data_IF_104791103085
#
_entry.id   IF_104791103085
#
_cell.length_a   1.000
_cell.length_b   1.000
_cell.length_c   1.000
_cell.angle_alpha   90.00
_cell.angle_beta   90.00
_cell.angle_gamma   90.00
#
_symmetry.space_group_name_H-M   'P 1'
#
loop_
_entity.id
_entity.type
_entity.pdbx_description
1 polymer ?
#
# COMPACT_ATOMS: atom_id res chain seq x y z
N UNK A 1 -11.53 11.27 -7.05
CA UNK A 1 -10.74 10.32 -6.03
C UNK A 1 -11.14 9.02 -6.76
N UNK A 2 -10.14 8.65 -6.47
CA UNK A 2 -9.91 7.00 -7.18
C UNK A 2 -9.04 6.04 -6.18
N UNK A 3 -9.24 5.11 -5.88
CA UNK A 3 -8.98 4.06 -4.88
C UNK A 3 -7.84 2.74 -5.72
N UNK A 4 -6.80 2.52 -5.70
CA UNK A 4 -5.94 1.33 -5.76
C UNK A 4 -5.59 0.24 -4.73
N UNK A 5 -5.48 -0.91 -5.06
CA UNK A 5 -4.67 -2.22 -4.56
C UNK A 5 -3.21 -2.10 -5.26
N UNK A 6 -2.36 -2.41 -4.74
CA UNK A 6 -0.84 -2.51 -5.14
C UNK A 6 -0.20 -4.22 -4.43
N UNK A 7 -0.18 -4.99 -5.49
CA UNK A 7 0.33 -6.56 -4.91
C UNK A 7 1.80 -6.22 -5.48
N UNK A 8 2.64 -6.25 -4.27
CA UNK A 8 4.28 -6.50 -4.67
C UNK A 8 4.76 -8.33 -4.89
N UNK A 9 4.99 -8.38 -6.11
CA UNK A 9 5.19 -10.49 -6.04
C UNK A 9 6.88 -10.26 -5.69
N UNK A 10 7.79 -9.62 -5.11
CA UNK A 10 9.30 -9.57 -5.08
C UNK A 10 9.38 -10.66 -4.16
N UNK A 11 8.58 -11.10 -3.29
CA UNK A 11 8.42 -12.06 -2.35
C UNK A 11 8.30 -13.85 -2.90
N UNK A 12 7.97 -13.55 -4.26
CA UNK A 12 8.06 -14.89 -5.04
C UNK A 12 8.78 -15.31 -5.77
N UNK A 13 9.87 -14.47 -6.06
CA UNK A 13 11.27 -14.33 -6.96
C UNK A 13 12.17 -13.98 -5.98
N UNK A 14 12.39 -15.10 -5.02
CA UNK A 14 13.73 -14.14 -3.95
C UNK A 14 14.80 -14.43 -4.39
N UNK A 15 15.20 -15.09 -5.72
CA UNK A 15 16.22 -15.04 -6.50
C UNK A 15 16.79 -14.18 -7.57
N UNK A 16 15.50 -13.20 -7.49
CA UNK A 16 15.73 -11.89 -8.23
C UNK A 16 15.51 -10.78 -7.54
N UNK A 17 15.09 -10.88 -6.43
CA UNK A 17 15.30 -9.71 -5.24
C UNK A 17 16.25 -10.05 -4.02
N UNK A 18 17.25 -9.58 -3.99
CA UNK A 18 18.13 -10.05 -3.09
C UNK A 18 17.84 -8.48 -1.54
N UNK A 19 16.55 -9.04 -1.25
CA UNK A 19 15.81 -8.26 -0.19
C UNK A 19 15.37 -9.60 0.90
N UNK A 20 16.61 -9.37 1.83
CA UNK A 20 15.77 -9.32 3.24
C UNK A 20 15.30 -8.24 3.39
N UNK A 21 14.01 -8.31 3.75
CA UNK A 21 12.95 -7.24 4.39
C UNK A 21 11.94 -7.76 4.84
N UNK A 22 11.76 -8.55 5.68
CA UNK A 22 10.02 -8.40 6.44
C UNK A 22 9.78 -6.73 6.39
N UNK A 23 10.20 -5.99 6.24
CA UNK A 23 9.99 -4.83 6.72
C UNK A 23 8.98 -3.89 5.12
N UNK A 24 9.21 -5.00 4.11
CA UNK A 24 8.92 -3.88 2.80
C UNK A 24 7.36 -4.36 2.91
N UNK A 25 6.47 -3.83 2.39
CA UNK A 25 4.96 -4.10 2.06
C UNK A 25 4.86 -5.18 0.76
N UNK A 26 3.90 -5.86 0.87
CA UNK A 26 3.14 -6.86 -0.48
C UNK A 26 2.60 -6.45 -0.87
N UNK A 27 1.46 -5.29 0.15
CA UNK A 27 -0.21 -5.11 -0.57
C UNK A 27 -0.12 -3.96 0.32
N UNK A 28 -0.01 -2.89 -0.75
CA UNK A 28 -0.74 -1.21 -0.52
C UNK A 28 -2.11 -1.27 -0.80
N UNK A 29 -2.98 -0.23 -0.16
CA UNK A 29 -4.24 0.27 -0.73
C UNK A 29 -4.02 1.50 -0.30
N UNK A 30 -4.18 2.66 -1.50
CA UNK A 30 -4.58 3.96 -1.58
C UNK A 30 -5.85 4.42 -1.64
N UNK A 31 -6.05 5.39 -0.96
CA UNK A 31 -7.03 6.44 -1.08
C UNK A 31 -6.45 7.73 -1.98
N UNK A 32 -6.65 8.20 -3.17
CA UNK A 32 -6.13 9.22 -3.77
C UNK A 32 -6.81 10.14 -4.37
N UNK A 33 -6.55 11.31 -3.88
CA UNK A 33 -7.50 12.74 -4.53
C UNK A 33 -7.42 13.01 -5.73
N UNK A 34 -8.38 13.77 -6.37
CA UNK A 34 -8.40 14.19 -7.95
C UNK A 34 -6.78 14.72 -8.21
N UNK A 35 -6.07 15.30 -7.35
CA UNK A 35 -4.10 16.03 -7.70
C UNK A 35 -3.76 14.78 -8.06
N UNK A 36 -3.84 13.24 -7.23
CA UNK A 36 -3.15 12.14 -7.51
C UNK A 36 -2.15 11.93 -6.27
N UNK A 37 -2.57 13.00 -4.99
CA UNK A 37 -2.24 12.36 -3.99
C UNK A 37 -2.47 11.93 -3.16
N UNK A 38 -1.49 11.07 -2.48
CA UNK A 38 -2.01 10.00 -1.05
C UNK A 38 -3.09 10.81 -0.17
N UNK A 39 -4.12 10.16 0.29
CA UNK A 39 -4.58 10.77 1.17
C UNK A 39 -4.62 10.04 2.46
N UNK A 40 -5.06 8.55 2.37
CA UNK A 40 -4.65 7.55 3.50
C UNK A 40 -4.03 6.33 2.61
N UNK A 41 -3.43 5.96 2.90
CA UNK A 41 -2.84 4.46 3.05
C UNK A 41 -2.79 2.86 3.75
N UNK A 42 -2.51 1.86 3.70
CA UNK A 42 -2.56 0.67 4.26
C UNK A 42 -1.40 -0.05 3.40
N UNK A 43 -0.56 -0.50 4.27
CA UNK A 43 0.29 -1.67 3.92
C UNK A 43 0.46 -2.75 4.77
N UNK A 44 0.56 -3.82 4.32
CA UNK A 44 0.51 -5.42 4.57
C UNK A 44 1.97 -6.17 4.45
N UNK A 45 2.78 -6.33 5.39
CA UNK A 45 3.88 -6.67 5.29
C UNK A 45 4.15 -8.44 5.27
N UNK A 46 4.88 -8.93 5.13
CA UNK A 46 5.09 -10.69 4.36
C UNK A 46 4.66 -11.95 5.97
N UNK A 47 4.53 -11.11 7.31
CA UNK A 47 4.49 -11.47 8.64
C UNK A 47 3.56 -11.50 9.15
N UNK A 48 2.54 -10.97 8.57
CA UNK A 48 1.12 -10.52 8.35
C UNK A 48 1.21 -9.21 9.68
N UNK A 49 1.87 -8.37 9.70
CA UNK A 49 1.94 -7.22 10.39
C UNK A 49 1.32 -6.08 9.07
N UNK A 50 0.69 -5.00 10.03
CA UNK A 50 0.14 -4.02 9.08
C UNK A 50 0.29 -2.63 9.18
N UNK A 51 0.94 -1.36 8.62
CA UNK A 51 0.92 -0.21 8.53
C UNK A 51 -0.32 0.69 8.34
N UNK A 52 -0.44 1.60 8.61
CA UNK A 52 -1.61 2.94 7.47
C UNK A 52 -0.92 4.24 7.86
N UNK A 53 -1.35 5.23 7.63
CA UNK A 53 -1.20 6.52 7.12
C UNK A 53 -2.63 7.34 6.72
N UNK A 54 -2.87 8.30 7.06
CA UNK A 54 -3.41 9.41 6.95
C UNK A 54 -2.71 10.96 7.00
N UNK A 55 -3.27 11.97 6.80
CA UNK A 55 -2.94 13.04 7.30
C UNK A 55 -2.81 13.56 8.97
N UNK A 56 -3.59 12.84 9.34
CA UNK A 56 -3.50 12.56 10.84
C UNK A 56 -2.95 12.04 11.96
N UNK A 57 -2.73 10.33 11.46
CA UNK A 57 -2.02 9.64 12.06
C UNK A 57 -1.56 8.55 11.03
N UNK A 58 -0.56 8.25 11.70
CA UNK A 58 0.48 7.16 11.07
C UNK A 58 0.65 6.33 12.21
N UNK A 59 1.10 4.56 11.61
CA UNK A 59 0.59 3.62 12.63
C UNK A 59 1.73 2.55 11.49
N UNK A 60 2.79 1.58 12.13
CA UNK A 60 2.87 0.89 11.70
C UNK A 60 3.43 -0.05 12.59
N UNK A 61 2.82 -1.74 12.64
CA UNK A 61 3.67 -2.56 13.73
C UNK A 61 4.97 -2.94 13.28
N UNK A 62 5.67 -2.62 12.01
CA UNK A 62 7.15 -3.34 11.91
C UNK A 62 8.01 -2.37 12.25
N UNK A 63 9.17 -2.75 12.92
CA UNK A 63 9.79 -2.08 13.88
C UNK A 63 11.11 -2.13 12.98
N UNK A 64 11.35 -0.70 12.99
CA UNK A 64 12.21 0.07 11.80
C UNK A 64 12.06 0.51 10.79
N UNK A 65 10.61 0.66 10.28
CA UNK A 65 10.23 1.13 9.25
C UNK A 65 8.67 2.27 9.70
N UNK A 66 7.88 2.74 8.99
CA UNK A 66 7.26 3.88 9.38
C UNK A 66 6.38 3.92 7.83
N UNK A 67 4.96 4.07 7.97
CA UNK A 67 3.95 4.14 6.95
C UNK A 67 4.01 5.10 7.05
N UNK A 68 4.21 6.40 6.02
CA UNK A 68 3.47 7.48 5.27
C UNK A 68 3.07 7.30 4.19
N UNK A 69 2.01 8.76 4.04
CA UNK A 69 1.84 8.93 2.84
C UNK A 69 2.60 9.48 1.90
N UNK A 70 2.53 9.09 0.27
CA UNK A 70 3.41 9.83 -0.35
C UNK A 70 3.52 11.00 -0.87
N UNK A 71 5.20 11.83 -0.88
CA UNK A 71 5.48 12.69 -1.20
C UNK A 71 5.51 12.85 -2.98
N UNK A 72 5.01 12.28 -3.56
CA UNK A 72 4.78 12.36 -5.22
C UNK A 72 3.22 11.69 -5.40
N UNK A 73 3.24 12.72 -6.74
CA UNK A 73 1.95 12.23 -6.93
C UNK A 73 1.79 10.93 -7.99
N UNK A 74 0.88 10.02 -7.18
CA UNK A 74 0.41 8.47 -8.00
C UNK A 74 0.45 8.60 -9.37
N UNK A 75 0.95 7.99 -10.68
CA UNK A 75 0.30 7.44 -11.78
C UNK A 75 -0.73 7.12 -11.75
N UNK A 76 -0.79 7.40 -13.39
CA UNK A 76 -2.65 6.31 -13.79
C UNK A 76 -2.25 4.58 -13.30
N UNK A 77 -3.73 4.15 -13.15
CA UNK A 77 -2.73 2.64 -13.32
C UNK A 77 -2.42 1.65 -14.33
N UNK A 78 -2.93 2.43 -15.46
CA UNK A 78 -2.56 2.05 -16.62
C UNK A 78 -1.08 2.26 -16.98
N UNK A 79 -0.38 3.46 -16.64
CA UNK A 79 1.12 3.75 -17.08
C UNK A 79 1.78 2.65 -16.13
N UNK A 80 1.41 2.72 -14.70
CA UNK A 80 1.90 1.63 -13.84
C UNK A 80 2.12 -0.02 -14.22
N UNK A 81 1.29 -0.31 -14.74
CA UNK A 81 1.51 -1.49 -15.60
C UNK A 81 2.08 -1.96 -16.82
N UNK A 82 2.51 -1.14 -17.45
CA UNK A 82 3.06 -1.22 -18.54
C UNK A 82 4.38 -1.23 -18.65
N UNK A 83 5.21 -1.65 -17.59
CA UNK A 83 6.61 -2.09 -17.64
C UNK A 83 6.77 -3.52 -17.45
N UNK A 84 5.53 -4.28 -17.14
CA UNK A 84 6.09 -5.74 -17.32
C UNK A 84 6.50 -6.09 -15.50
N UNK A 85 6.43 -4.81 -15.20
CA UNK A 85 7.02 -4.93 -13.11
C UNK A 85 6.07 -6.17 -12.48
N UNK A 86 6.83 -6.48 -11.51
CA UNK A 86 6.24 -7.15 -10.72
C UNK A 86 5.14 -6.88 -9.85
N UNK A 87 4.46 -5.90 -9.72
CA UNK A 87 3.37 -4.90 -9.21
C UNK A 87 2.42 -5.18 -10.07
N UNK A 88 1.11 -5.54 -9.52
CA UNK A 88 -0.15 -5.72 -10.20
C UNK A 88 -1.00 -4.41 -9.09
N UNK A 89 -1.30 -3.19 -10.03
CA UNK A 89 -2.01 -2.41 -9.52
C UNK A 89 -2.84 -2.12 -10.54
N UNK A 90 -4.31 -2.17 -9.38
CA UNK A 90 -5.77 -2.71 -9.64
C UNK A 90 -6.49 -1.05 -9.18
N UNK A 91 -7.59 -0.71 -9.49
CA UNK A 91 -8.57 0.47 -9.59
C UNK A 91 -9.69 -0.98 -8.28
N UNK A 92 -9.62 -0.60 -7.57
CA UNK A 92 -10.81 -1.13 -5.82
C UNK A 92 -11.95 0.12 -6.13
N UNK A 93 -13.41 -0.43 -5.46
CA UNK A 93 -14.19 0.71 -5.12
C UNK A 93 -13.76 1.14 -3.53
N UNK A 94 -14.52 2.62 -3.76
CA UNK A 94 -14.38 2.87 -2.50
C UNK A 94 -15.05 2.05 -1.35
N UNK A 95 -15.98 1.51 -1.28
CA UNK A 95 -16.56 0.73 -0.71
C UNK A 95 -15.64 -0.50 -0.01
N UNK A 96 -14.79 -1.20 -1.07
CA UNK A 96 -13.51 -2.60 -0.86
C UNK A 96 -12.95 -1.32 0.29
N UNK A 97 -12.52 -0.83 -0.04
CA UNK A 97 -11.18 0.32 0.92
C UNK A 97 -12.00 0.60 1.80
N UNK A 98 -12.82 1.23 2.39
CA UNK A 98 -13.33 1.38 3.58
C UNK A 98 -13.51 0.18 4.40
N UNK A 99 -13.58 -0.64 3.62
CA UNK A 99 -14.02 -1.54 4.71
C UNK A 99 -12.58 -2.56 5.13
N UNK A 100 -11.68 -2.13 4.70
CA UNK A 100 -10.68 -2.80 4.57
C UNK A 100 -9.72 -1.93 6.08
N UNK A 101 -9.95 -0.75 5.24
CA UNK A 101 -9.69 0.66 6.41
C UNK A 101 -10.14 0.59 7.90
N UNK A 102 -11.28 0.47 7.81
CA UNK A 102 -12.18 -0.01 9.09
C UNK A 102 -11.81 -1.08 9.77
N UNK A 103 -11.70 -2.46 9.49
CA UNK A 103 -10.79 -3.44 9.68
C UNK A 103 -9.67 -3.05 10.35
N UNK A 104 -8.75 -2.69 9.66
CA UNK A 104 -7.35 -2.33 10.16
C UNK A 104 -7.22 -1.52 11.03
N UNK A 105 -8.10 -0.21 11.45
CA UNK A 105 -7.69 0.51 12.32
C UNK A 105 -8.34 0.85 13.24
N UNK A 106 -9.85 -0.03 13.21
CA UNK A 106 -10.41 -0.38 14.54
C UNK A 106 -9.92 -1.87 15.38
N UNK A 107 -8.86 -2.38 14.46
CA UNK A 107 -8.00 -3.68 15.33
C UNK A 107 -6.80 -3.36 15.74
N UNK A 108 -6.39 -2.01 15.37
CA UNK A 108 -5.49 -1.25 16.41
C UNK A 108 -5.90 -0.69 17.63
N UNK A 109 -7.30 -0.04 17.53
CA UNK A 109 -7.56 0.82 18.71
C UNK A 109 -8.08 -0.03 19.87
#
# INVERSE_FOLDING_TARGET
MRYTAVEWLWYRYPSKYKTRQNSRPIKIYSEINEQGEEERKIEFFLNGKVGFASSIVSYCEVDETETELSDQVMPESDVMNEDGGTDFVIEITKEYFEQIWQVVVDTIK
#
